data_IF_013873243504
#
_entry.id   IF_013873243504
#
_cell.length_a   1.000
_cell.length_b   1.000
_cell.length_c   1.000
_cell.angle_alpha   90.00
_cell.angle_beta   90.00
_cell.angle_gamma   90.00
#
_symmetry.space_group_name_H-M   'P 1'
#
loop_
_entity.id
_entity.type
_entity.pdbx_description
1 polymer ?
#
# COMPACT_ATOMS: atom_id res chain seq x y z
N UNK A 1 -18.91 9.27 9.07
CA UNK A 1 -16.98 10.10 8.94
C UNK A 1 -16.93 10.08 10.32
N UNK A 2 -17.21 11.00 11.20
CA UNK A 2 -16.84 11.25 13.07
C UNK A 2 -16.46 10.02 13.44
N UNK A 3 -16.91 9.13 13.62
CA UNK A 3 -16.74 7.64 14.16
C UNK A 3 -16.43 7.30 13.95
N UNK A 4 -16.16 6.19 12.10
CA UNK A 4 -15.59 5.52 11.85
C UNK A 4 -13.37 6.00 11.97
N UNK A 5 -13.74 7.64 11.87
CA UNK A 5 -11.93 8.35 12.24
C UNK A 5 -11.57 8.19 13.86
N UNK A 6 -12.52 8.27 14.42
CA UNK A 6 -12.08 8.54 15.63
C UNK A 6 -10.98 7.87 16.48
N UNK A 7 -10.84 6.78 16.56
CA UNK A 7 -10.37 5.34 16.85
C UNK A 7 -8.58 6.03 16.24
N UNK A 8 -8.64 6.22 14.94
CA UNK A 8 -7.16 6.60 14.57
C UNK A 8 -6.91 7.92 14.57
N UNK A 9 -7.59 8.62 14.64
CA UNK A 9 -7.30 10.19 15.03
C UNK A 9 -7.10 10.61 16.67
N UNK A 10 -8.04 9.55 17.73
CA UNK A 10 -7.21 9.57 19.34
C UNK A 10 -6.65 8.74 19.08
N UNK A 11 -5.97 7.44 18.60
CA UNK A 11 -4.30 6.95 18.47
C UNK A 11 -3.30 7.80 18.23
N UNK A 12 -3.06 8.52 17.04
CA UNK A 12 -2.43 9.90 16.51
C UNK A 12 -1.85 10.68 17.44
N UNK A 13 -3.29 11.17 18.06
CA UNK A 13 -3.62 12.28 19.25
C UNK A 13 -2.86 11.81 20.59
N UNK A 14 -3.09 11.02 21.11
CA UNK A 14 -2.41 10.28 22.22
C UNK A 14 -0.91 9.66 22.08
N UNK A 15 -0.76 9.40 20.56
CA UNK A 15 1.21 8.96 20.39
C UNK A 15 1.38 10.85 20.42
N UNK A 16 1.27 11.44 19.75
CA UNK A 16 1.79 12.90 19.64
C UNK A 16 1.88 13.52 21.58
N UNK A 17 0.99 13.37 21.92
CA UNK A 17 0.92 13.65 23.56
C UNK A 17 2.45 13.19 24.57
N UNK A 18 3.07 11.98 23.58
CA UNK A 18 3.93 11.61 24.93
C UNK A 18 5.23 11.34 24.00
N UNK A 19 5.74 12.16 22.66
CA UNK A 19 6.47 12.17 22.07
C UNK A 19 7.01 13.76 21.81
N UNK A 20 8.37 14.19 21.71
CA UNK A 20 8.59 15.18 21.72
C UNK A 20 8.75 15.79 20.21
N UNK A 21 8.30 17.23 19.50
CA UNK A 21 7.83 17.80 18.59
C UNK A 21 8.86 17.10 17.08
N UNK A 22 10.14 16.74 17.07
CA UNK A 22 11.09 15.88 17.03
C UNK A 22 10.98 14.45 16.41
N UNK A 23 9.95 14.04 17.14
CA UNK A 23 9.88 12.27 16.33
C UNK A 23 8.87 12.27 15.76
N UNK A 24 9.07 11.79 14.94
CA UNK A 24 7.69 11.05 13.54
C UNK A 24 6.42 10.81 13.99
N UNK A 25 5.36 10.96 14.21
CA UNK A 25 4.42 10.43 14.20
C UNK A 25 3.61 10.01 12.62
N UNK A 26 3.61 8.57 11.68
CA UNK A 26 3.32 8.10 10.81
C UNK A 26 1.66 7.08 11.20
N UNK A 27 1.00 7.12 9.70
CA UNK A 27 0.47 6.08 9.65
C UNK A 27 0.20 5.54 8.59
N UNK A 28 0.02 3.89 8.15
CA UNK A 28 -0.74 3.62 7.19
C UNK A 28 -1.66 3.35 6.82
N UNK A 29 -2.39 4.26 6.11
CA UNK A 29 -4.02 4.68 5.56
C UNK A 29 -4.09 4.08 4.35
N UNK A 30 -5.76 3.62 4.88
CA UNK A 30 -5.98 2.95 3.68
C UNK A 30 -7.25 4.28 3.02
N UNK A 31 -7.10 3.98 1.72
CA UNK A 31 -8.08 5.48 1.22
C UNK A 31 -9.46 5.10 -0.17
N UNK A 32 -9.50 2.86 0.07
CA UNK A 32 -10.15 2.93 -0.58
C UNK A 32 -10.06 0.94 -0.46
N UNK A 33 -11.65 1.37 -0.20
CA UNK A 33 -11.97 -0.25 0.26
C UNK A 33 -12.25 -1.29 -0.99
N UNK A 34 -12.69 -0.97 -1.54
CA UNK A 34 -12.76 -1.68 -2.98
C UNK A 34 -14.48 -2.30 -2.63
N UNK A 35 -15.08 -2.19 -1.83
CA UNK A 35 -16.48 -3.15 -1.24
C UNK A 35 -17.71 -1.95 -1.57
N UNK A 36 -18.78 -2.41 -1.66
CA UNK A 36 -19.83 -1.42 -1.64
C UNK A 36 -20.13 -0.31 -0.66
N UNK A 37 -20.88 0.75 -1.13
CA UNK A 37 -21.51 1.67 -0.21
C UNK A 37 -22.65 1.41 0.68
N UNK A 38 -22.70 1.25 1.85
CA UNK A 38 -22.26 2.52 2.87
C UNK A 38 -21.24 1.99 3.65
N UNK A 39 -20.91 0.38 3.29
CA UNK A 39 -19.98 -0.24 3.97
C UNK A 39 -18.12 0.03 3.71
N UNK A 40 -17.98 0.44 2.17
CA UNK A 40 -16.68 0.72 2.13
C UNK A 40 -16.34 2.19 2.00
N UNK A 41 -14.90 2.59 2.30
CA UNK A 41 -14.52 3.84 2.50
C UNK A 41 -13.55 4.21 1.34
N UNK A 42 -14.13 5.49 0.86
CA UNK A 42 -13.50 6.07 -0.50
C UNK A 42 -13.95 5.40 -1.25
N UNK A 43 -15.12 4.78 -1.82
CA UNK A 43 -16.44 4.50 -3.01
C UNK A 43 -17.35 6.19 -3.37
N UNK A 44 -17.57 5.34 -4.42
CA UNK A 44 -18.75 6.07 -4.76
C UNK A 44 -20.01 5.89 -4.04
N UNK A 45 -21.17 6.28 -3.67
CA UNK A 45 -22.14 6.30 -3.45
C UNK A 45 -23.24 5.16 -4.27
N UNK A 46 -23.05 5.99 -5.53
CA UNK A 46 -23.74 5.45 -6.89
C UNK A 46 -23.73 4.12 -7.62
N UNK A 47 -22.64 3.86 -7.34
CA UNK A 47 -22.17 2.42 -8.34
C UNK A 47 -21.33 1.31 -6.50
N UNK A 48 -20.97 1.98 -5.63
CA UNK A 48 -20.70 1.39 -4.21
C UNK A 48 -18.99 0.84 -4.68
N UNK A 49 -18.65 1.31 -5.85
CA UNK A 49 -17.21 0.63 -6.46
C UNK A 49 -16.26 1.52 -6.82
N UNK A 50 -16.49 2.37 -8.08
CA UNK A 50 -15.25 3.64 -8.44
C UNK A 50 -14.86 4.65 -7.06
N UNK A 51 -13.58 4.83 -6.97
CA UNK A 51 -12.64 5.29 -5.92
C UNK A 51 -13.81 6.87 -5.92
N UNK A 52 -13.95 6.97 -4.88
CA UNK A 52 -14.40 8.69 -4.40
C UNK A 52 -13.19 9.17 -3.80
N UNK A 53 -12.83 10.09 -3.85
CA UNK A 53 -11.70 10.40 -2.57
C UNK A 53 -12.08 12.03 -1.89
N UNK A 54 -13.52 12.11 -1.84
CA UNK A 54 -13.90 13.31 -0.85
C UNK A 54 -13.47 12.72 0.69
N UNK A 55 -13.85 11.67 1.02
CA UNK A 55 -14.04 11.65 1.88
C UNK A 55 -12.45 11.03 3.11
N UNK A 56 -11.60 10.23 1.98
CA UNK A 56 -10.26 10.19 1.96
C UNK A 56 -9.67 11.73 2.62
N UNK A 57 -9.49 12.45 1.11
CA UNK A 57 -8.71 13.93 1.42
C UNK A 57 -9.67 14.61 2.60
N UNK A 58 -10.69 14.55 3.22
CA UNK A 58 -11.43 15.29 4.54
C UNK A 58 -10.32 14.90 5.22
N UNK A 59 -10.05 13.24 5.68
CA UNK A 59 -9.39 12.83 6.70
C UNK A 59 -7.69 13.05 6.57
N UNK A 60 -7.25 12.63 5.45
CA UNK A 60 -5.80 13.48 4.96
C UNK A 60 -5.64 14.59 5.56
N UNK A 61 -6.84 15.43 5.45
CA UNK A 61 -6.56 16.84 5.42
C UNK A 61 -6.64 16.93 6.93
N UNK A 62 -7.49 16.23 8.13
CA UNK A 62 -7.54 16.30 9.84
C UNK A 62 -5.64 15.71 10.26
N UNK A 63 -5.44 14.49 9.31
CA UNK A 63 -3.96 13.96 10.29
C UNK A 63 -3.46 14.50 9.57
N UNK A 64 -2.88 15.39 8.38
CA UNK A 64 -1.75 16.48 8.09
C UNK A 64 -1.90 17.82 8.59
N UNK A 65 -3.20 18.31 8.41
CA UNK A 65 -3.01 20.32 8.82
C UNK A 65 -3.80 19.96 10.59
N UNK A 66 -4.40 19.28 10.75
CA UNK A 66 -4.92 19.62 12.48
C UNK A 66 -4.03 18.57 13.47
N UNK A 67 -3.62 17.58 12.93
CA UNK A 67 -2.64 16.67 13.98
C UNK A 67 -1.17 16.66 13.45
N UNK A 68 -0.69 17.23 12.51
CA UNK A 68 0.50 17.26 12.31
C UNK A 68 1.26 16.01 11.45
N UNK A 69 0.70 15.09 11.06
CA UNK A 69 0.99 14.12 10.65
C UNK A 69 1.35 14.23 8.95
N UNK A 70 2.98 14.15 8.96
CA UNK A 70 3.59 14.72 7.81
C UNK A 70 4.20 13.91 6.80
N UNK A 71 4.49 12.47 7.19
CA UNK A 71 4.40 11.12 6.57
C UNK A 71 2.73 10.10 6.82
N UNK A 72 2.67 9.78 5.05
CA UNK A 72 1.41 8.51 5.27
C UNK A 72 2.43 7.60 4.00
N UNK A 73 2.04 5.96 4.77
CA UNK A 73 1.96 5.09 3.72
C UNK A 73 0.74 5.24 3.50
N UNK A 74 0.43 4.86 1.95
CA UNK A 74 -0.98 5.33 1.35
C UNK A 74 -1.41 3.60 0.51
N UNK A 75 -2.12 3.32 0.88
CA UNK A 75 -2.86 1.93 0.09
C UNK A 75 -3.85 1.85 0.15
N UNK A 76 -4.75 0.68 -0.99
CA UNK A 76 -6.31 0.60 -1.02
C UNK A 76 -6.93 -0.57 -0.62
N UNK A 77 -7.77 -1.05 -0.63
CA UNK A 77 -7.98 -2.51 -0.78
C UNK A 77 -8.54 -3.18 0.83
N UNK A 78 -9.14 -3.95 1.10
CA UNK A 78 -9.13 -4.30 2.38
C UNK A 78 -8.82 -6.09 2.16
N UNK A 79 -7.74 -6.23 2.08
CA UNK A 79 -6.52 -7.87 2.11
C UNK A 79 -7.79 -9.44 2.58
N UNK A 80 -8.65 -8.83 3.62
CA UNK A 80 -9.58 -10.22 3.50
C UNK A 80 -11.28 -10.41 3.07
N UNK A 81 -11.45 -9.29 2.01
CA UNK A 81 -12.26 -8.94 1.52
C UNK A 81 -12.31 -9.64 0.28
N UNK A 82 -11.31 -8.46 -0.56
CA UNK A 82 -11.09 -7.95 -1.71
C UNK A 82 -9.43 -8.08 -2.30
N UNK A 83 -8.48 -9.28 -1.71
CA UNK A 83 -7.37 -9.21 -1.75
C UNK A 83 -6.69 -8.74 -2.95
N UNK A 84 -7.41 -9.14 -4.31
CA UNK A 84 -6.57 -8.42 -5.45
C UNK A 84 -6.46 -6.92 -5.88
N UNK A 85 -7.49 -6.15 -4.85
CA UNK A 85 -6.86 -4.80 -5.07
C UNK A 85 -6.80 -4.30 -4.45
N UNK A 86 -5.85 -4.59 -3.29
CA UNK A 86 -4.87 -4.20 -2.12
C UNK A 86 -3.56 -4.82 -2.91
N UNK A 87 -3.06 -6.29 -3.20
CA UNK A 87 -2.68 -6.81 -3.33
C UNK A 87 -2.68 -7.83 -5.39
N UNK A 88 -2.46 -6.39 -6.28
CA UNK A 88 -2.58 -7.36 -7.70
C UNK A 88 -2.00 -8.50 -7.79
N UNK A 89 -2.14 -9.46 -8.58
CA UNK A 89 -1.94 -10.89 -8.73
C UNK A 89 -2.06 -11.44 -9.92
N UNK A 90 -1.58 -12.63 -10.32
CA UNK A 90 -1.74 -13.66 -11.58
C UNK A 90 -3.11 -14.28 -11.00
N UNK A 91 -2.81 -14.70 -9.86
CA UNK A 91 -3.53 -15.93 -8.98
C UNK A 91 -3.78 -15.90 -7.88
N UNK A 92 -5.08 -15.98 -7.88
CA UNK A 92 -6.33 -15.96 -6.48
C UNK A 92 -6.91 -17.60 -6.19
N UNK A 93 -7.61 -17.54 -5.37
CA UNK A 93 -8.43 -19.35 -5.37
C UNK A 93 -9.46 -18.50 -5.70
N UNK A 94 -9.67 -17.79 -6.55
CA UNK A 94 -10.94 -17.07 -7.10
C UNK A 94 -11.07 -16.28 -8.20
N UNK A 95 -11.98 -16.12 -9.40
CA UNK A 95 -11.55 -15.33 -10.21
C UNK A 95 -11.44 -14.18 -10.19
N UNK A 96 -10.51 -13.61 -11.00
CA UNK A 96 -10.26 -12.23 -11.08
C UNK A 96 -10.92 -11.81 -11.43
N UNK A 97 -11.61 -10.52 -11.10
CA UNK A 97 -12.45 -9.54 -11.53
C UNK A 97 -12.21 -8.55 -12.65
N UNK A 98 -10.77 -8.49 -12.43
CA UNK A 98 -10.22 -7.32 -12.97
C UNK A 98 -8.78 -7.96 -13.51
N UNK A 99 -7.91 -7.35 -14.66
CA UNK A 99 -6.84 -7.38 -14.51
C UNK A 99 -6.25 -6.63 -13.65
N UNK A 100 -4.77 -7.83 -13.41
CA UNK A 100 -3.93 -6.99 -11.89
C UNK A 100 -2.89 -5.50 -12.57
N UNK A 101 -3.31 -5.18 -13.58
CA UNK A 101 -2.69 -4.12 -14.65
C UNK A 101 -3.40 -2.70 -13.68
N UNK A 102 -5.09 -3.39 -14.03
CA UNK A 102 -5.77 -2.49 -13.69
C UNK A 102 -5.98 -1.81 -12.29
N UNK A 103 -5.52 -3.41 -11.53
CA UNK A 103 -5.28 -2.68 -9.90
C UNK A 103 -4.24 -2.09 -9.68
N UNK A 104 -3.12 -2.04 -9.83
CA UNK A 104 -2.19 -1.50 -10.01
C UNK A 104 -2.11 0.20 -9.95
N UNK A 105 -2.88 0.67 -12.05
CA UNK A 105 -3.36 2.17 -12.27
C UNK A 105 -4.26 2.66 -10.86
N UNK A 106 -5.24 1.80 -10.71
CA UNK A 106 -6.30 2.43 -9.49
C UNK A 106 -5.36 2.96 -8.31
N UNK A 107 -4.65 2.44 -8.00
CA UNK A 107 -3.36 2.56 -6.48
C UNK A 107 -2.87 3.76 -6.82
N UNK A 108 -2.21 3.55 -8.06
CA UNK A 108 -1.43 4.89 -8.51
C UNK A 108 -2.28 6.40 -8.31
N UNK A 109 -3.51 6.27 -9.18
CA UNK A 109 -4.72 7.14 -9.06
C UNK A 109 -4.74 7.50 -8.00
N UNK A 110 -5.32 6.98 -7.31
CA UNK A 110 -5.73 7.24 -6.09
C UNK A 110 -4.40 7.64 -5.17
N UNK A 111 -3.65 7.24 -5.23
CA UNK A 111 -2.62 7.80 -4.18
C UNK A 111 -1.75 9.13 -4.50
N UNK A 112 -2.12 9.55 -6.11
CA UNK A 112 -2.14 10.57 -6.56
C UNK A 112 -2.91 11.79 -6.28
N UNK A 113 -4.29 11.70 -6.59
CA UNK A 113 -4.77 12.24 -6.07
C UNK A 113 -5.41 12.64 -4.53
N UNK A 114 -4.46 12.00 -3.93
CA UNK A 114 -4.09 12.28 -2.16
C UNK A 114 -2.78 13.23 -2.16
N UNK A 115 -1.57 13.25 -3.36
CA UNK A 115 -0.99 13.86 -3.68
C UNK A 115 -0.97 15.45 -3.72
N UNK A 116 -1.56 15.32 -4.64
CA UNK A 116 -2.10 16.64 -5.38
C UNK A 116 -3.15 17.44 -4.63
N UNK A 117 -3.51 17.29 -3.54
CA UNK A 117 -4.48 17.81 -2.45
C UNK A 117 -3.67 18.03 -1.45
N UNK A 118 -2.57 17.42 -1.12
CA UNK A 118 -1.41 17.51 -0.37
C UNK A 118 -0.37 17.36 -0.65
N UNK A 119 0.13 18.31 -1.16
CA UNK A 119 1.51 18.54 -2.06
C UNK A 119 2.65 18.66 -0.88
N UNK A 120 2.86 18.60 0.47
CA UNK A 120 3.76 19.29 1.35
C UNK A 120 3.53 18.02 2.61
N UNK A 121 2.56 17.12 2.08
CA UNK A 121 2.48 16.11 3.05
C UNK A 121 3.40 14.45 2.07
N UNK A 122 4.50 14.34 2.60
CA UNK A 122 5.13 13.25 2.18
C UNK A 122 4.56 11.62 1.96
N UNK A 123 3.90 11.35 1.04
CA UNK A 123 3.08 10.31 0.67
C UNK A 123 4.68 9.08 0.66
N UNK A 124 4.18 7.84 1.11
CA UNK A 124 4.80 6.27 0.19
C UNK A 124 3.60 5.42 -0.51
N UNK A 125 3.89 5.69 -1.64
CA UNK A 125 3.08 5.42 -2.27
C UNK A 125 3.40 3.62 -2.90
N UNK A 126 2.58 2.80 -2.59
CA UNK A 126 2.98 0.73 -2.55
C UNK A 126 1.95 0.73 -3.67
N UNK A 127 2.32 -1.09 -3.55
CA UNK A 127 1.63 -1.68 -4.73
C UNK A 127 2.38 -1.86 -5.52
N UNK A 128 3.77 -1.32 -5.98
CA UNK A 128 4.56 -2.11 -6.91
C UNK A 128 5.19 -3.25 -7.03
N UNK A 129 5.35 -3.73 -6.29
CA UNK A 129 6.19 -5.27 -6.11
C UNK A 129 5.17 -6.17 -7.11
N UNK A 130 4.13 -6.15 -7.97
CA UNK A 130 3.48 -6.78 -8.47
C UNK A 130 4.26 -6.54 -10.42
N UNK A 131 4.95 -5.27 -10.45
CA UNK A 131 5.88 -5.10 -11.68
C UNK A 131 6.99 -5.84 -11.80
N UNK A 132 7.57 -6.30 -10.85
CA UNK A 132 8.86 -7.45 -10.71
C UNK A 132 9.66 -6.17 -10.97
N UNK A 133 10.60 -6.71 -11.76
CA UNK A 133 12.21 -5.77 -12.63
C UNK A 133 11.77 -4.43 -13.10
N UNK A 134 10.89 -4.25 -13.21
CA UNK A 134 10.06 -2.87 -13.90
C UNK A 134 9.95 -2.05 -12.89
N UNK A 135 9.07 -2.27 -11.27
CA UNK A 135 9.01 -1.92 -10.17
C UNK A 135 9.60 -0.51 -10.30
N UNK A 136 11.27 -0.53 -9.95
CA UNK A 136 11.62 0.66 -9.97
C UNK A 136 11.13 1.62 -11.24
N UNK A 137 11.61 1.42 -12.53
CA UNK A 137 11.14 2.17 -13.51
C UNK A 137 10.23 3.24 -12.78
N UNK A 138 8.74 2.12 -13.12
CA UNK A 138 7.74 2.77 -12.61
C UNK A 138 7.54 3.74 -11.59
N UNK A 139 8.45 3.42 -10.54
CA UNK A 139 8.25 4.07 -9.15
C UNK A 139 8.79 5.90 -9.89
N UNK A 140 10.25 5.68 -10.34
CA UNK A 140 11.14 6.78 -10.40
C UNK A 140 10.16 7.71 -11.34
N UNK A 141 9.50 7.11 -12.57
CA UNK A 141 8.05 7.74 -13.13
C UNK A 141 7.22 8.41 -12.44
N UNK A 142 6.42 7.62 -11.50
CA UNK A 142 5.39 8.18 -10.64
C UNK A 142 5.84 9.35 -9.77
N UNK A 143 6.96 9.22 -9.18
CA UNK A 143 7.91 10.31 -8.12
C UNK A 143 7.73 11.12 -9.17
N UNK A 144 8.71 11.20 -10.27
CA UNK A 144 8.96 12.21 -11.32
C UNK A 144 7.31 13.09 -11.73
N UNK A 145 6.51 12.24 -12.20
CA UNK A 145 5.12 12.43 -11.95
C UNK A 145 4.03 13.33 -11.46
N UNK A 146 5.06 13.46 -9.78
CA UNK A 146 3.96 13.83 -8.88
C UNK A 146 2.76 12.80 -8.32
N UNK A 147 2.80 11.43 -8.51
CA UNK A 147 1.68 10.56 -7.74
C UNK A 147 2.33 10.22 -6.20
N UNK A 148 3.59 10.27 -6.21
CA UNK A 148 3.97 10.29 -4.55
C UNK A 148 5.21 10.59 -4.30
N UNK A 149 5.88 10.73 -3.17
CA UNK A 149 7.31 11.12 -3.01
C UNK A 149 8.29 9.96 -2.68
N UNK A 150 7.92 8.99 -2.07
CA UNK A 150 8.63 7.84 -1.57
C UNK A 150 7.89 6.62 -2.12
N UNK A 151 8.81 5.48 -2.73
CA UNK A 151 8.20 4.65 -3.43
C UNK A 151 8.14 3.55 -2.36
N UNK A 152 7.13 2.39 -2.18
CA UNK A 152 7.13 1.58 -1.03
C UNK A 152 7.17 0.39 -1.81
N UNK A 153 7.98 -0.58 -0.90
CA UNK A 153 8.03 -2.11 -1.26
C UNK A 153 7.82 -2.77 -0.17
N UNK A 154 6.69 -3.64 0.00
CA UNK A 154 6.09 -4.96 0.50
C UNK A 154 7.34 -5.98 0.19
N UNK A 155 5.91 -6.70 -0.19
CA UNK A 155 6.44 -8.12 -0.79
C UNK A 155 7.98 -8.38 -1.33
N UNK A 156 8.31 -7.35 -2.03
CA UNK A 156 9.61 -7.64 -2.84
C UNK A 156 10.63 -7.68 -1.83
N UNK A 157 10.85 -7.00 -0.59
CA UNK A 157 11.87 -7.66 0.56
C UNK A 157 11.78 -8.68 0.81
N UNK A 158 10.51 -8.83 1.14
CA UNK A 158 10.34 -10.67 1.57
C UNK A 158 11.16 -11.10 0.12
N UNK A 159 11.01 -11.40 -1.15
CA UNK A 159 11.61 -12.17 -1.95
C UNK A 159 12.78 -11.83 -2.53
N UNK A 160 13.04 -10.77 -2.28
CA UNK A 160 14.71 -9.70 -3.00
C UNK A 160 15.18 -8.90 -1.94
N UNK A 161 15.69 -9.54 -0.44
CA UNK A 161 16.06 -8.59 0.29
C UNK A 161 17.17 -7.22 0.16
N UNK A 162 18.05 -7.90 -0.79
CA UNK A 162 19.04 -6.76 -1.13
C UNK A 162 18.74 -5.68 -2.74
N UNK A 163 17.09 -5.75 -3.00
CA UNK A 163 16.80 -5.01 -4.05
C UNK A 163 16.96 -3.40 -3.61
N UNK A 164 16.72 -2.66 -2.79
CA UNK A 164 17.33 -1.64 -2.40
C UNK A 164 18.70 -1.40 -2.67
N UNK A 165 19.62 -1.85 -2.32
CA UNK A 165 21.07 -1.91 -2.49
C UNK A 165 21.16 -2.00 -4.11
N UNK A 166 20.47 -3.07 -4.91
CA UNK A 166 20.41 -3.01 -6.28
C UNK A 166 20.53 -1.76 -6.75
N UNK A 167 19.10 -0.84 -6.64
CA UNK A 167 18.46 -0.03 -7.12
C UNK A 167 19.67 1.27 -6.72
N UNK A 168 19.75 1.37 -5.53
CA UNK A 168 20.52 2.51 -5.07
C UNK A 168 22.38 2.38 -5.69
N UNK A 169 22.49 1.41 -6.17
CA UNK A 169 24.03 1.16 -6.93
C UNK A 169 23.68 1.15 -8.61
N UNK A 170 22.81 1.59 -9.24
CA UNK A 170 22.28 1.30 -10.59
C UNK A 170 21.84 0.25 -11.43
N UNK A 171 22.08 -0.88 -10.67
CA UNK A 171 21.65 -2.05 -11.40
C UNK A 171 20.23 -2.46 -11.70
N UNK A 172 19.75 -3.19 -12.63
CA UNK A 172 18.79 -3.38 -12.78
C UNK A 172 18.38 -4.72 -11.82
N UNK A 173 16.88 -4.80 -11.58
CA UNK A 173 16.53 -5.72 -10.28
C UNK A 173 16.67 -7.41 -11.04
N UNK A 174 17.06 -8.20 -10.92
CA UNK A 174 17.11 -9.58 -11.16
C UNK A 174 15.79 -10.14 -11.06
N UNK A 175 15.04 -10.60 -12.48
CA UNK A 175 14.11 -11.22 -12.36
C UNK A 175 13.33 -12.24 -11.78
N UNK A 176 14.39 -13.05 -10.81
CA UNK A 176 14.72 -14.39 -11.19
C UNK A 176 14.58 -14.20 -9.31
N UNK A 177 14.70 -13.02 -8.73
CA UNK A 177 14.69 -12.69 -7.65
C UNK A 177 13.55 -12.00 -7.14
N UNK A 178 13.13 -11.60 -8.02
CA UNK A 178 11.69 -10.68 -7.71
C UNK A 178 10.63 -10.84 -7.31
N UNK A 179 9.90 -10.60 -6.33
CA UNK A 179 8.47 -11.10 -5.62
C UNK A 179 7.43 -11.45 -7.42
N UNK A 180 7.01 -12.88 -7.50
CA UNK A 180 5.99 -13.36 -8.17
C UNK A 180 4.90 -12.91 -7.95
N UNK A 181 4.08 -11.85 -6.97
CA UNK A 181 2.64 -11.99 -6.18
C UNK A 181 1.84 -13.34 -5.92
N UNK A 182 2.78 -14.59 -5.72
CA UNK A 182 1.89 -15.62 -5.60
C UNK A 182 0.69 -15.64 -4.20
N UNK A 183 1.10 -14.63 -2.89
CA UNK A 183 0.59 -14.50 -1.96
C UNK A 183 0.60 -15.46 -1.06
N UNK A 184 1.60 -16.81 -1.21
CA UNK A 184 2.05 -17.84 -0.32
C UNK A 184 2.85 -17.28 1.26
N UNK A 185 3.41 -16.12 0.95
CA UNK A 185 3.78 -15.69 1.92
C UNK A 185 2.41 -15.09 3.25
N UNK A 186 1.32 -14.79 2.50
CA UNK A 186 0.33 -14.16 3.64
C UNK A 186 -0.68 -15.62 3.62
N UNK A 187 0.37 -16.70 3.55
CA UNK A 187 -0.71 -18.04 3.72
C UNK A 187 0.20 -18.19 4.91
N UNK A 188 1.27 -18.48 4.50
CA UNK A 188 1.66 -18.71 6.04
C UNK A 188 1.98 -17.61 6.81
N UNK A 189 1.71 -16.99 7.14
CA UNK A 189 1.49 -16.23 7.88
C UNK A 189 0.10 -15.73 8.46
N UNK A 190 -0.87 -16.60 7.61
CA UNK A 190 -2.29 -16.67 8.03
C UNK A 190 -2.33 -18.07 8.89
N UNK A 191 -1.65 -19.07 8.84
CA UNK A 191 -1.43 -20.25 9.24
C UNK A 191 -0.32 -20.15 11.15
N UNK A 192 -0.45 -18.92 11.37
CA UNK A 192 0.53 -19.08 12.44
C UNK A 192 2.29 -18.06 12.46
N UNK A 193 2.53 -19.01 11.41
CA UNK A 193 3.57 -19.12 11.04
C UNK A 193 4.47 -17.78 10.78
N UNK A 194 5.84 -17.90 10.47
CA UNK A 194 6.73 -16.91 10.64
C UNK A 194 6.50 -16.04 9.14
N UNK A 195 6.12 -15.12 8.70
CA UNK A 195 5.97 -14.25 7.44
C UNK A 195 7.48 -14.59 6.70
N UNK A 196 7.48 -14.56 5.28
CA UNK A 196 8.63 -14.58 4.70
C UNK A 196 8.27 -15.14 2.96
N UNK A 197 9.69 -15.44 2.48
CA UNK A 197 9.25 -15.86 0.70
C UNK A 197 9.40 -17.28 0.80
N UNK A 198 7.95 -17.97 0.34
CA UNK A 198 8.39 -18.86 0.53
C UNK A 198 8.89 -19.91 -1.10
N UNK A 199 9.19 -18.81 -2.26
CA UNK A 199 9.68 -19.14 -3.26
C UNK A 199 11.16 -18.84 -3.35
N UNK A 200 11.34 -17.80 -2.47
CA UNK A 200 12.95 -17.62 -2.68
C UNK A 200 13.89 -17.41 -1.50
N UNK A 201 13.06 -18.41 -0.31
CA UNK A 201 13.93 -18.45 0.73
C UNK A 201 13.60 -20.09 1.13
N UNK A 202 14.68 -20.91 1.48
CA UNK A 202 14.43 -22.28 1.66
C UNK A 202 13.77 -22.59 3.24
N UNK A 203 13.89 -21.62 4.01
CA UNK A 203 13.83 -21.68 5.00
C UNK A 203 12.23 -21.52 5.17
N UNK A 204 11.91 -20.76 4.09
CA UNK A 204 10.28 -20.36 4.52
C UNK A 204 9.61 -21.10 3.21
N UNK A 205 10.57 -22.09 2.80
CA UNK A 205 9.65 -22.72 1.55
C UNK A 205 9.43 -24.32 2.52
N UNK A 206 10.71 -24.83 3.47
CA UNK A 206 10.37 -25.63 5.04
C UNK A 206 9.07 -25.69 5.48
N UNK A 207 8.73 -24.26 6.23
CA UNK A 207 7.70 -24.02 6.77
C UNK A 207 5.97 -24.36 6.07
N UNK A 208 6.61 -23.97 4.96
CA UNK A 208 4.88 -23.84 4.08
C UNK A 208 4.12 -25.25 3.71
N UNK A 209 5.48 -26.33 3.92
CA UNK A 209 5.30 -27.79 3.47
C UNK A 209 4.71 -28.38 4.70
#
# INVERSE_FOLDING_TARGET
FENRTRFLRESIMAARARVSGSFLVTSRLNIYDGFPYPYGFGVNEKDGLTPDMAEPKKLVGILHKELGVNLLDITIGNPYVNPHVNRPADFQPYDLPESPLAGVARMLSCTKSIQEAYPDLAIIGSGLSYLRQFAPQMAAGAVREGYFQIAGFGRMAFAYPDFAKDILSGKDLDSRKCCIACGKCSQLMRFGSKAGCVVRDSVYTKLYQ
#
